data_IF_440880122956
#
_entry.id   IF_440880122956
#
_cell.length_a   1.000
_cell.length_b   1.000
_cell.length_c   1.000
_cell.angle_alpha   90.00
_cell.angle_beta   90.00
_cell.angle_gamma   90.00
#
_symmetry.space_group_name_H-M   'P 1'
#
loop_
_entity.id
_entity.type
_entity.pdbx_description
1 polymer ?
#
# COMPACT_ATOMS: atom_id res chain seq x y z
N UNK A 1 15.55 10.12 -10.08
CA UNK A 1 14.34 10.41 -10.68
C UNK A 1 13.27 10.58 -9.63
N UNK A 2 12.30 11.68 -9.66
CA UNK A 2 11.51 12.77 -8.95
C UNK A 2 9.90 12.21 -8.88
N UNK A 3 9.72 11.01 -8.23
CA UNK A 3 8.22 11.01 -8.85
C UNK A 3 6.93 11.61 -7.28
N UNK A 4 6.02 11.56 -7.46
CA UNK A 4 4.72 11.80 -6.28
C UNK A 4 4.77 10.46 -5.52
N UNK A 5 4.92 10.04 -4.33
CA UNK A 5 5.32 9.02 -3.07
C UNK A 5 4.26 9.57 -2.06
N UNK A 6 3.11 8.73 -1.99
CA UNK A 6 2.39 8.77 -0.90
C UNK A 6 1.84 7.40 0.09
N UNK A 7 1.11 7.60 1.32
CA UNK A 7 0.44 6.27 2.01
C UNK A 7 -1.06 6.33 1.06
N UNK A 8 -1.26 5.66 0.69
CA UNK A 8 -2.76 5.61 0.38
C UNK A 8 -4.04 4.94 0.95
N UNK A 9 -3.09 3.91 1.69
CA UNK A 9 -4.09 3.15 2.87
C UNK A 9 -3.78 2.76 4.18
N UNK A 10 -4.24 2.44 5.04
CA UNK A 10 -3.69 2.01 6.08
C UNK A 10 -4.57 0.93 6.76
N UNK A 11 -4.20 -0.44 7.10
CA UNK A 11 -5.24 -1.52 7.68
C UNK A 11 -4.50 -2.54 8.78
N UNK A 12 -5.26 -2.04 9.96
CA UNK A 12 -4.49 -2.68 10.88
C UNK A 12 -4.55 -4.31 11.18
N UNK A 13 -3.69 -4.35 11.41
CA UNK A 13 -3.56 -5.72 12.30
C UNK A 13 -3.80 -6.00 13.30
N UNK A 14 -3.41 -5.29 14.05
CA UNK A 14 -3.71 -5.03 15.90
C UNK A 14 -3.61 -3.79 16.29
N UNK A 15 -3.38 -3.06 17.21
CA UNK A 15 -3.80 -2.09 18.39
C UNK A 15 -2.29 -1.74 17.75
N UNK A 16 -0.92 -2.01 17.39
CA UNK A 16 -0.40 -1.89 17.28
C UNK A 16 0.79 -1.77 15.60
N UNK A 17 0.36 -2.62 14.77
CA UNK A 17 0.71 -2.96 13.84
C UNK A 17 -0.24 -2.58 12.54
N UNK A 18 0.57 -2.52 11.32
CA UNK A 18 -0.83 -1.99 10.54
C UNK A 18 0.21 -2.12 9.27
N UNK A 19 -0.43 -2.86 7.99
CA UNK A 19 -0.44 -2.45 6.95
C UNK A 19 -0.47 -1.40 6.24
N UNK A 20 0.41 -0.75 5.65
CA UNK A 20 0.72 0.52 4.62
C UNK A 20 0.79 0.04 3.69
N UNK A 21 -0.16 0.75 2.69
CA UNK A 21 0.11 0.85 1.49
C UNK A 21 0.48 1.98 0.77
N UNK A 22 1.92 2.05 0.08
CA UNK A 22 2.46 2.97 -0.31
C UNK A 22 2.27 3.14 -1.63
N UNK A 23 1.52 3.92 -2.49
CA UNK A 23 1.94 4.37 -4.30
C UNK A 23 2.78 5.49 -4.16
N UNK A 24 3.88 5.13 -5.68
CA UNK A 24 4.25 6.25 -6.16
C UNK A 24 4.34 6.38 -7.09
N UNK A 25 3.62 7.44 -8.29
CA UNK A 25 3.76 7.62 -9.48
C UNK A 25 5.19 8.37 -10.33
N UNK A 26 6.06 7.67 -11.58
CA UNK A 26 7.16 8.44 -11.62
C UNK A 26 6.50 9.27 -13.54
N UNK A 27 6.12 10.28 -13.48
CA UNK A 27 5.07 10.74 -14.55
C UNK A 27 6.23 10.59 -15.94
N UNK A 28 7.71 10.66 -15.82
CA UNK A 28 9.02 10.58 -16.38
C UNK A 28 8.88 9.73 -17.54
N UNK A 29 8.39 8.35 -16.54
CA UNK A 29 7.86 7.12 -17.45
C UNK A 29 6.74 6.70 -17.38
N UNK A 30 5.79 7.16 -17.16
CA UNK A 30 4.45 6.73 -16.69
C UNK A 30 4.18 5.33 -15.89
N UNK A 31 5.07 5.22 -15.00
CA UNK A 31 5.14 4.24 -14.12
C UNK A 31 4.56 4.25 -12.75
N UNK A 32 4.00 3.55 -12.45
CA UNK A 32 3.64 3.02 -11.16
C UNK A 32 3.89 2.39 -10.16
N UNK A 33 4.36 2.39 -8.83
CA UNK A 33 4.87 1.69 -7.87
C UNK A 33 4.33 1.13 -6.62
N UNK A 34 3.62 0.19 -6.61
CA UNK A 34 3.36 0.14 -5.24
C UNK A 34 3.60 -1.13 -4.33
N UNK A 35 3.81 -0.53 -3.16
CA UNK A 35 4.23 -1.11 -2.22
C UNK A 35 3.38 -1.65 -0.90
N UNK A 36 3.83 -2.42 -0.36
CA UNK A 36 3.21 -3.06 0.90
C UNK A 36 4.39 -3.42 2.03
N UNK A 37 3.73 -2.03 3.00
CA UNK A 37 4.67 -2.43 4.07
C UNK A 37 4.46 -2.81 5.54
N UNK A 38 5.19 -3.14 6.62
CA UNK A 38 4.41 -3.46 7.67
C UNK A 38 4.79 -2.54 8.20
N UNK A 39 3.73 -1.15 9.06
CA UNK A 39 4.23 -0.46 10.02
C UNK A 39 4.15 -1.03 11.75
N UNK A 40 5.10 -0.74 12.76
CA UNK A 40 4.57 -0.66 13.85
C UNK A 40 5.39 0.13 14.97
N UNK A 41 3.70 0.67 15.80
CA UNK A 41 3.71 1.88 16.72
C UNK A 41 5.27 1.18 17.89
N UNK A 42 6.27 2.19 17.67
CA UNK A 42 7.18 1.27 19.16
C UNK A 42 6.78 2.25 20.30
N UNK A 43 7.61 1.69 21.51
CA UNK A 43 6.96 2.56 22.83
C UNK A 43 7.61 4.33 22.51
N UNK A 44 8.76 4.41 22.11
CA UNK A 44 9.24 5.67 21.56
C UNK A 44 8.60 6.44 20.59
N UNK A 45 7.94 5.93 19.86
CA UNK A 45 6.45 6.78 18.30
C UNK A 45 6.14 7.75 19.06
N UNK A 46 6.18 8.40 18.59
CA UNK A 46 5.73 9.75 18.83
C UNK A 46 4.32 9.80 18.54
N UNK A 47 3.03 10.15 19.75
CA UNK A 47 1.55 10.46 19.51
C UNK A 47 1.86 11.87 18.82
N UNK A 48 1.61 11.69 17.78
CA UNK A 48 1.02 13.42 16.67
C UNK A 48 -0.18 13.74 17.27
N UNK A 49 -1.08 13.23 17.45
CA UNK A 49 -2.54 13.71 17.73
C UNK A 49 -2.77 15.27 18.34
N UNK A 50 -1.55 15.16 19.01
CA UNK A 50 -1.50 16.31 19.78
C UNK A 50 -0.75 18.19 19.13
N UNK A 51 -0.46 17.73 17.82
CA UNK A 51 -0.01 19.01 17.61
C UNK A 51 -0.61 19.36 15.64
N UNK A 52 -0.54 20.51 15.67
CA UNK A 52 -1.42 20.91 14.77
C UNK A 52 -0.42 21.02 13.21
N UNK A 53 0.53 20.81 13.55
CA UNK A 53 0.98 20.56 12.37
C UNK A 53 2.61 19.65 12.83
N UNK A 54 3.51 19.13 12.25
CA UNK A 54 4.56 18.62 12.01
C UNK A 54 5.95 19.09 11.63
N UNK A 55 5.83 20.82 11.27
CA UNK A 55 6.52 21.40 11.22
C UNK A 55 7.58 21.87 11.92
N UNK A 56 8.39 21.44 12.45
CA UNK A 56 9.37 22.13 13.49
C UNK A 56 9.45 21.21 15.02
N UNK A 57 8.19 20.01 14.83
CA UNK A 57 8.35 19.16 15.56
C UNK A 57 9.66 18.34 15.74
N UNK A 58 10.21 17.99 16.60
CA UNK A 58 11.20 16.78 16.90
C UNK A 58 10.09 15.44 16.86
N UNK A 59 9.81 14.21 15.62
CA UNK A 59 9.14 13.22 16.51
C UNK A 59 9.69 12.16 15.90
N UNK A 60 9.78 10.69 17.07
CA UNK A 60 10.34 9.55 16.69
C UNK A 60 8.93 8.75 15.66
N UNK A 61 9.40 8.76 14.58
CA UNK A 61 8.48 7.94 13.80
C UNK A 61 7.98 6.51 13.95
N UNK A 62 6.76 5.36 13.17
CA UNK A 62 6.55 4.11 13.37
C UNK A 62 8.21 3.56 12.80
N UNK A 63 8.21 2.19 13.17
CA UNK A 63 9.31 1.61 12.39
C UNK A 63 8.60 0.79 11.31
N UNK A 64 8.96 0.82 10.34
CA UNK A 64 8.50 0.24 8.57
C UNK A 64 9.17 -0.47 8.29
N UNK A 65 8.66 -1.71 7.65
CA UNK A 65 9.47 -2.98 7.22
C UNK A 65 8.60 -3.08 5.83
N UNK A 66 9.29 -3.52 4.56
CA UNK A 66 8.55 -3.57 3.62
C UNK A 66 8.41 -5.31 3.52
N UNK A 67 7.25 -5.45 2.74
CA UNK A 67 7.03 -6.89 2.84
C UNK A 67 6.62 -7.17 1.37
N UNK A 68 6.49 -6.49 0.57
CA UNK A 68 6.12 -7.04 -0.95
C UNK A 68 6.12 -5.39 -1.84
N UNK A 69 6.66 -5.32 -2.93
CA UNK A 69 6.81 -4.77 -4.15
C UNK A 69 6.00 -5.05 -5.30
N UNK A 70 4.82 -5.05 -5.45
CA UNK A 70 4.38 -5.38 -6.27
C UNK A 70 4.15 -5.44 -8.11
N UNK A 71 5.21 -4.55 -8.02
CA UNK A 71 6.17 -4.62 -9.72
C UNK A 71 7.31 -5.71 -9.72
N UNK A 72 7.49 -6.63 -8.50
CA UNK A 72 7.99 -7.73 -8.59
C UNK A 72 7.73 -9.06 -9.51
N UNK A 73 6.22 -8.49 -9.12
CA UNK A 73 5.42 -9.35 -9.93
C UNK A 73 4.05 -9.38 -10.79
N UNK A 74 4.69 -8.36 -11.52
CA UNK A 74 3.65 -8.02 -12.79
C UNK A 74 3.77 -8.86 -13.65
N UNK A 75 4.58 -10.28 -14.27
CA UNK A 75 4.58 -11.06 -14.87
C UNK A 75 3.45 -12.14 -14.37
N UNK A 76 2.70 -12.27 -13.07
CA UNK A 76 1.83 -12.61 -12.87
C UNK A 76 0.50 -12.18 -12.86
N UNK A 77 0.52 -10.96 -13.40
CA UNK A 77 -1.22 -10.51 -13.52
C UNK A 77 -1.22 -10.78 -14.87
N UNK A 78 -2.89 -10.85 -15.22
CA UNK A 78 -3.64 -11.10 -16.79
C UNK A 78 -2.71 -10.22 -17.49
N UNK A 79 -2.45 -11.11 -18.54
CA UNK A 79 -1.73 -10.38 -20.08
C UNK A 79 -2.46 -9.93 -20.76
N UNK A 80 -3.95 -9.18 -20.27
CA UNK A 80 -4.31 -7.85 -20.47
C UNK A 80 -4.37 -6.46 -19.55
N UNK A 81 -3.70 -7.20 -18.92
CA UNK A 81 -2.88 -6.41 -17.79
C UNK A 81 -1.11 -6.03 -17.61
N UNK A 82 -0.52 -5.15 -18.29
CA UNK A 82 0.93 -4.80 -18.79
C UNK A 82 1.63 -4.52 -17.21
N UNK A 83 0.96 -3.32 -16.59
CA UNK A 83 1.10 -2.83 -16.02
C UNK A 83 0.10 -2.28 -14.50
N UNK A 84 0.32 -2.66 -12.99
CA UNK A 84 0.12 -2.01 -12.06
C UNK A 84 -1.30 -0.81 -12.48
N UNK A 85 -2.25 -0.73 -12.12
CA UNK A 85 -3.23 0.60 -12.08
C UNK A 85 -2.61 1.61 -10.63
N UNK A 86 -3.60 2.52 -10.16
CA UNK A 86 -3.66 3.04 -9.16
C UNK A 86 -4.04 2.80 -8.12
N UNK A 87 -3.28 1.58 -7.33
CA UNK A 87 -4.15 0.94 -6.44
C UNK A 87 -3.88 2.07 -4.92
N UNK A 88 -5.43 2.13 -4.76
CA UNK A 88 -5.39 3.06 -3.62
C UNK A 88 -5.86 2.60 -2.32
N UNK A 89 -7.12 1.45 -2.73
CA UNK A 89 -7.37 0.73 -1.41
C UNK A 89 -6.90 -0.79 -0.92
N UNK A 90 -6.92 -0.86 0.41
CA UNK A 90 -6.74 -2.77 0.60
C UNK A 90 -7.87 -3.01 1.35
N UNK A 91 -8.57 -4.09 1.75
CA UNK A 91 -9.23 -4.90 2.32
C UNK A 91 -9.10 -6.28 2.92
N UNK A 92 -9.44 -6.81 4.20
CA UNK A 92 -9.14 -8.49 3.95
C UNK A 92 -10.38 -8.95 3.10
N UNK A 93 -10.13 -9.86 2.78
CA UNK A 93 -10.74 -11.04 1.94
C UNK A 93 -10.64 -11.94 3.00
N UNK A 94 -11.82 -12.89 1.84
CA UNK A 94 -11.86 -14.35 2.43
C UNK A 94 -10.81 -15.16 2.83
N UNK A 95 -11.14 -16.24 3.90
CA UNK A 95 -10.36 -17.28 4.06
C UNK A 95 -10.25 -18.07 3.15
N UNK A 96 -8.93 -18.26 2.80
CA UNK A 96 -8.39 -19.38 1.33
C UNK A 96 -8.70 -21.18 1.83
N UNK A 97 -8.73 -21.90 1.02
CA UNK A 97 -8.84 -22.96 1.72
C UNK A 97 -7.81 -23.41 2.21
N UNK A 98 -6.89 -23.50 1.84
CA UNK A 98 -5.49 -23.47 2.59
C UNK A 98 -5.28 -22.97 4.17
N UNK A 99 -6.41 -22.17 4.60
CA UNK A 99 -6.56 -21.40 5.59
C UNK A 99 -5.71 -20.04 5.84
N UNK A 100 -5.15 -19.64 4.87
CA UNK A 100 -4.29 -18.66 4.79
C UNK A 100 -5.62 -17.34 4.61
N UNK A 101 -5.58 -15.86 5.15
CA UNK A 101 -6.01 -15.21 4.97
C UNK A 101 -5.66 -14.34 3.56
N UNK A 102 -6.60 -13.78 2.07
CA UNK A 102 -6.55 -13.33 1.14
C UNK A 102 -6.63 -11.33 1.69
N UNK A 103 -6.00 -10.82 1.03
CA UNK A 103 -5.77 -9.53 1.36
C UNK A 103 -5.80 -8.99 -0.16
N UNK A 104 -6.84 -8.13 -0.53
CA UNK A 104 -7.80 -7.51 -2.08
C UNK A 104 -7.27 -6.05 -1.97
N UNK A 105 -6.63 -5.90 -3.13
CA UNK A 105 -6.38 -4.62 -2.75
C UNK A 105 -6.81 -4.30 -4.53
N UNK A 106 -7.12 -2.29 -4.36
CA UNK A 106 -8.45 -2.30 -5.88
C UNK A 106 -7.78 -1.10 -6.25
N UNK A 107 -7.28 -0.75 -7.54
CA UNK A 107 -7.28 0.93 -8.06
C UNK A 107 -8.83 0.97 -8.03
N UNK A 108 -8.75 2.65 -8.08
CA UNK A 108 -9.70 2.98 -9.21
C UNK A 108 -9.95 3.70 -10.54
N UNK A 109 -10.87 3.49 -11.19
CA UNK A 109 -10.21 4.22 -12.64
C UNK A 109 -10.43 5.69 -12.62
N UNK A 110 -10.95 6.34 -11.81
CA UNK A 110 -11.00 7.88 -11.76
C UNK A 110 -11.66 8.27 -13.03
N UNK A 111 -12.86 7.09 -13.58
CA UNK A 111 -13.21 7.98 -14.23
C UNK A 111 -12.79 8.57 -16.02
N UNK A 112 -11.13 7.82 -15.79
CA UNK A 112 -10.39 7.99 -16.83
C UNK A 112 -10.22 6.61 -18.14
N UNK A 113 -10.40 7.51 -19.09
CA UNK A 113 -10.42 5.97 -20.01
C UNK A 113 -8.89 4.96 -20.30
N UNK A 114 -7.66 5.64 -20.10
CA UNK A 114 -6.42 5.24 -19.32
C UNK A 114 -6.32 4.74 -18.06
N UNK A 115 -7.60 4.47 -17.06
CA UNK A 115 -7.26 4.03 -15.99
C UNK A 115 -8.25 2.66 -16.00
N UNK A 116 -8.06 1.71 -14.98
CA UNK A 116 -8.70 0.59 -14.82
C UNK A 116 -9.43 0.41 -13.60
N UNK A 117 -10.24 -0.25 -12.86
CA UNK A 117 -10.32 -0.95 -12.34
C UNK A 117 -10.04 -1.85 -11.98
N UNK A 118 -8.69 -2.30 -10.93
CA UNK A 118 -8.00 -3.62 -11.09
C UNK A 118 -8.02 -3.85 -9.64
N UNK A 119 -8.54 -5.75 -9.76
CA UNK A 119 -8.26 -6.30 -8.51
C UNK A 119 -6.90 -7.07 -8.12
N UNK A 120 -5.98 -6.90 -7.39
CA UNK A 120 -4.97 -7.77 -7.00
C UNK A 120 -5.38 -8.67 -5.97
N UNK A 121 -5.40 -9.79 -5.72
CA UNK A 121 -5.68 -10.75 -4.29
C UNK A 121 -4.13 -11.19 -4.32
N UNK A 122 -3.93 -11.35 -2.61
CA UNK A 122 -2.51 -11.73 -1.90
C UNK A 122 -3.21 -12.57 -1.35
N UNK A 123 -2.36 -14.09 -1.39
CA UNK A 123 -2.42 -14.77 -0.43
C UNK A 123 -1.05 -14.26 0.75
N UNK A 124 -2.06 -14.73 2.42
CA UNK A 124 -1.01 -13.70 3.33
C UNK A 124 -0.96 -14.76 4.52
N UNK A 125 -0.04 -14.79 5.26
CA UNK A 125 0.38 -15.60 6.75
C UNK A 125 0.00 -14.55 7.54
N UNK A 126 -1.00 -13.53 7.99
CA UNK A 126 -1.39 -13.10 8.82
C UNK A 126 -2.54 -13.32 9.28
#
# INVERSE_FOLDING_TARGET
MKGDSGVSEALALNDKEFLVLERSFFPSILKTRIRIFKAEIQNESTDVSKYEALKDVKYVPVKKKLLIDLNDYISLLDQSYSSLDNIESMCWGPRLSNGKRSLILISDNNFNVFQRTQFVILETDF
#
